data_IF_362113815027
#
_entry.id   IF_362113815027
#
_cell.length_a   1.000
_cell.length_b   1.000
_cell.length_c   1.000
_cell.angle_alpha   90.00
_cell.angle_beta   90.00
_cell.angle_gamma   90.00
#
_symmetry.space_group_name_H-M   'P 1'
#
loop_
_entity.id
_entity.type
_entity.pdbx_description
1 polymer ?
#
# COMPACT_ATOMS: atom_id res chain seq x y z
N UNK A 1 -32.81 14.34 9.99
CA UNK A 1 -31.60 13.84 9.87
C UNK A 1 -30.96 14.83 8.47
N UNK A 2 -30.23 15.15 8.68
CA UNK A 2 -29.17 15.56 6.76
C UNK A 2 -28.32 14.52 7.09
N UNK A 3 -27.88 14.56 5.90
CA UNK A 3 -26.15 13.49 5.30
C UNK A 3 -25.53 15.26 4.80
N UNK A 4 -24.38 15.51 4.87
CA UNK A 4 -23.48 15.99 4.04
C UNK A 4 -22.88 15.35 2.79
N UNK A 5 -23.06 15.73 1.41
CA UNK A 5 -22.73 15.27 0.21
C UNK A 5 -21.46 15.46 0.31
N UNK A 6 -20.07 15.40 -0.63
CA UNK A 6 -18.82 15.46 -1.21
C UNK A 6 -19.24 16.52 -1.74
N UNK A 7 -19.92 17.12 -2.33
CA UNK A 7 -19.94 18.60 -2.71
C UNK A 7 -20.74 19.34 -1.86
N UNK A 8 -20.53 19.15 -0.49
CA UNK A 8 -20.95 20.14 0.15
C UNK A 8 -22.62 20.30 0.68
N UNK A 9 -23.41 19.88 -0.38
CA UNK A 9 -25.01 19.59 -0.18
C UNK A 9 -25.40 19.14 1.00
N UNK A 10 -26.62 19.55 1.40
CA UNK A 10 -27.33 18.57 2.43
C UNK A 10 -28.44 18.17 1.85
N UNK A 11 -28.42 16.61 1.96
CA UNK A 11 -29.84 16.11 1.35
C UNK A 11 -30.70 15.66 3.15
N UNK A 12 -31.72 14.77 3.02
CA UNK A 12 -32.66 14.36 4.38
C UNK A 12 -31.89 12.48 3.82
N UNK A 13 -31.70 11.99 4.80
CA UNK A 13 -31.19 10.47 4.67
C UNK A 13 -33.04 10.15 4.75
N UNK A 14 -32.14 9.28 3.55
CA UNK A 14 -33.39 8.37 2.48
C UNK A 14 -32.96 7.16 2.84
N UNK A 15 -34.03 6.07 3.86
CA UNK A 15 -33.58 4.75 3.89
C UNK A 15 -33.51 3.87 2.10
N UNK A 16 -34.11 4.21 1.55
CA UNK A 16 -34.84 3.76 0.32
C UNK A 16 -33.48 3.90 -0.48
N UNK A 17 -32.44 5.03 -0.49
CA UNK A 17 -31.74 5.86 -0.95
C UNK A 17 -30.21 4.49 -0.41
N UNK A 18 -30.05 4.18 0.52
CA UNK A 18 -29.35 3.86 1.34
C UNK A 18 -29.43 2.38 0.94
N UNK A 19 -30.55 1.88 0.98
CA UNK A 19 -30.62 0.21 0.50
C UNK A 19 -30.59 0.07 -0.64
N UNK A 20 -31.08 1.04 -1.66
CA UNK A 20 -30.55 0.44 -3.12
C UNK A 20 -29.37 0.73 -3.95
N UNK A 21 -28.54 1.54 -3.05
CA UNK A 21 -26.66 1.79 -3.33
C UNK A 21 -26.03 0.60 -3.21
N UNK A 22 -26.78 -0.25 -1.68
CA UNK A 22 -26.30 -1.40 -0.98
C UNK A 22 -26.81 -2.45 -2.19
N UNK A 23 -28.14 -2.20 -2.66
CA UNK A 23 -28.31 -3.93 -3.24
C UNK A 23 -27.80 -3.51 -5.23
N UNK A 24 -27.14 -2.58 -5.08
CA UNK A 24 -26.79 -2.63 -6.44
C UNK A 24 -25.63 -3.11 -6.59
N UNK A 25 -24.52 -2.82 -5.64
CA UNK A 25 -23.34 -3.58 -4.86
C UNK A 25 -23.61 -5.20 -4.73
N UNK A 26 -24.71 -6.11 -4.45
CA UNK A 26 -24.98 -7.32 -4.60
C UNK A 26 -24.93 -8.16 -5.74
N UNK A 27 -24.49 -7.55 -6.99
CA UNK A 27 -24.76 -8.54 -7.87
C UNK A 27 -24.01 -9.52 -8.03
N UNK A 28 -24.60 -11.02 -8.50
CA UNK A 28 -23.82 -12.31 -7.99
C UNK A 28 -23.23 -12.50 -6.83
N UNK A 29 -23.74 -11.89 -5.96
CA UNK A 29 -23.67 -13.00 -4.04
C UNK A 29 -24.92 -13.56 -3.84
N UNK A 30 -24.59 -14.62 -3.11
CA UNK A 30 -25.52 -15.37 -2.32
C UNK A 30 -26.95 -14.84 -1.90
N UNK A 31 -27.92 -15.51 -2.24
CA UNK A 31 -29.42 -14.50 -1.61
C UNK A 31 -29.66 -14.54 -0.42
N UNK A 32 -28.78 -15.62 0.62
CA UNK A 32 -28.79 -14.87 2.19
C UNK A 32 -28.06 -13.87 2.50
N UNK A 33 -27.37 -13.10 1.21
CA UNK A 33 -27.36 -11.32 2.02
C UNK A 33 -28.19 -10.86 1.46
N UNK A 34 -28.56 -9.96 2.22
CA UNK A 34 -29.81 -9.06 2.87
C UNK A 34 -29.05 -7.23 2.79
N UNK A 35 -29.84 -7.19 1.71
CA UNK A 35 -28.67 -5.49 1.83
C UNK A 35 -29.56 -4.35 3.10
N UNK A 36 -31.37 -5.32 2.73
CA UNK A 36 -32.20 -4.34 4.10
C UNK A 36 -31.56 -4.50 5.34
N UNK A 37 -31.10 -5.86 5.66
CA UNK A 37 -30.42 -6.04 7.26
C UNK A 37 -29.40 -4.99 6.92
N UNK A 38 -28.69 -4.76 6.23
CA UNK A 38 -27.25 -3.63 6.79
C UNK A 38 -28.04 -2.70 6.62
N UNK A 39 -28.79 -2.46 5.83
CA UNK A 39 -29.22 -0.42 5.32
C UNK A 39 -29.52 -0.59 6.67
N UNK A 40 -30.89 -1.06 7.48
CA UNK A 40 -31.10 -0.94 9.01
C UNK A 40 -30.06 -0.50 10.33
N UNK A 41 -29.05 -1.53 10.39
CA UNK A 41 -27.97 -1.12 11.33
C UNK A 41 -27.31 0.26 10.64
N UNK A 42 -26.67 0.44 9.81
CA UNK A 42 -26.39 1.88 9.09
C UNK A 42 -27.58 2.59 9.50
N UNK A 43 -28.37 3.19 9.60
CA UNK A 43 -29.50 3.84 9.83
C UNK A 43 -29.65 3.93 11.59
N UNK A 44 -29.18 2.89 12.21
CA UNK A 44 -29.29 3.07 13.61
C UNK A 44 -27.84 4.19 14.11
N UNK A 45 -26.76 4.02 12.93
CA UNK A 45 -25.60 4.84 13.37
C UNK A 45 -25.40 5.90 12.70
N UNK A 46 -26.38 6.81 12.37
CA UNK A 46 -26.62 7.67 11.63
C UNK A 46 -26.95 8.91 12.80
N UNK A 47 -25.61 9.72 12.67
CA UNK A 47 -26.75 11.25 13.40
C UNK A 47 -26.66 12.59 12.43
N UNK A 48 -27.24 13.81 12.92
CA UNK A 48 -27.38 14.74 11.97
C UNK A 48 -25.81 15.11 11.35
N UNK A 49 -25.61 15.60 10.20
CA UNK A 49 -24.71 16.17 9.50
C UNK A 49 -23.47 15.25 9.41
N UNK A 50 -23.54 13.45 9.19
CA UNK A 50 -23.19 12.54 9.29
C UNK A 50 -22.66 12.93 7.42
N UNK A 51 -21.32 12.85 7.12
CA UNK A 51 -20.88 12.73 5.51
C UNK A 51 -21.31 11.87 5.11
N UNK A 52 -21.47 11.77 3.44
CA UNK A 52 -21.85 10.80 2.47
C UNK A 52 -20.53 9.47 2.69
N UNK A 53 -19.45 9.63 2.99
CA UNK A 53 -18.24 9.33 3.08
C UNK A 53 -18.33 8.02 4.74
N UNK A 54 -18.42 9.18 5.45
CA UNK A 54 -18.57 7.92 6.66
C UNK A 54 -19.67 7.18 6.71
N UNK A 55 -21.05 7.29 5.98
CA UNK A 55 -21.98 6.95 5.88
C UNK A 55 -21.98 5.23 5.15
N UNK A 56 -20.67 5.73 4.13
CA UNK A 56 -20.23 4.58 2.90
C UNK A 56 -19.28 3.53 3.85
N UNK A 57 -18.40 4.08 4.99
CA UNK A 57 -17.61 3.23 5.46
C UNK A 57 -18.53 2.82 6.35
N UNK A 58 -19.19 3.11 7.49
CA UNK A 58 -20.02 2.63 8.32
C UNK A 58 -20.88 1.03 7.35
N UNK A 59 -21.40 1.55 6.44
CA UNK A 59 -21.93 0.53 5.67
C UNK A 59 -20.67 -0.60 5.17
N UNK A 60 -19.75 -0.33 5.18
CA UNK A 60 -18.52 -1.04 4.23
C UNK A 60 -18.28 -2.14 6.50
N UNK A 61 -18.50 -1.36 7.07
CA UNK A 61 -17.81 -2.08 8.12
C UNK A 61 -19.23 -3.32 8.75
N UNK A 62 -20.30 -2.42 8.94
CA UNK A 62 -21.60 -3.36 9.23
C UNK A 62 -21.64 -4.45 7.74
N UNK A 63 -21.36 -4.35 7.21
CA UNK A 63 -21.33 -5.67 6.23
C UNK A 63 -20.60 -6.67 6.54
N UNK A 64 -18.78 -5.70 6.43
CA UNK A 64 -17.70 -6.82 7.28
C UNK A 64 -18.31 -7.75 8.28
N UNK A 65 -18.60 -7.16 9.60
CA UNK A 65 -19.37 -7.60 10.77
C UNK A 65 -20.29 -9.05 10.36
N UNK A 66 -20.97 -9.30 9.28
CA UNK A 66 -21.91 -9.64 8.71
C UNK A 66 -20.67 -10.97 8.07
N UNK A 67 -19.90 -10.81 7.57
CA UNK A 67 -18.97 -12.14 7.25
C UNK A 67 -19.03 -13.49 8.18
N UNK A 68 -19.22 -13.10 9.64
CA UNK A 68 -19.80 -14.59 9.99
C UNK A 68 -20.82 -15.08 9.61
N UNK A 69 -21.53 -14.49 9.08
CA UNK A 69 -23.23 -15.12 8.66
C UNK A 69 -22.96 -15.84 7.59
N UNK A 70 -22.55 -15.25 6.17
CA UNK A 70 -21.93 -15.56 4.82
C UNK A 70 -20.46 -14.74 4.36
N UNK A 71 -20.13 -15.69 4.06
CA UNK A 71 -18.59 -14.96 3.69
C UNK A 71 -19.13 -13.69 2.32
N UNK A 72 -19.94 -13.78 1.69
CA UNK A 72 -20.10 -12.82 0.79
C UNK A 72 -20.90 -11.58 1.04
N UNK A 73 -20.85 -10.86 2.43
CA UNK A 73 -20.98 -10.18 2.87
C UNK A 73 -19.61 -9.16 2.94
N UNK A 74 -18.15 -10.30 3.35
CA UNK A 74 -17.16 -9.48 2.84
C UNK A 74 -16.64 -8.91 1.70
N UNK A 75 -17.59 -9.81 0.61
CA UNK A 75 -17.22 -9.32 -0.35
C UNK A 75 -18.20 -7.52 -1.07
N UNK A 76 -19.10 -7.85 -0.48
CA UNK A 76 -20.27 -6.81 -0.26
C UNK A 76 -19.81 -5.54 0.60
N UNK A 77 -19.11 -5.37 1.48
CA UNK A 77 -17.88 -4.87 2.41
C UNK A 77 -17.23 -4.06 1.43
N UNK A 78 -16.27 -4.86 1.03
CA UNK A 78 -15.22 -4.58 0.09
C UNK A 78 -15.78 -3.60 -1.25
N UNK A 79 -16.75 -3.97 -1.85
CA UNK A 79 -17.36 -3.59 -3.16
C UNK A 79 -18.16 -2.22 -2.69
N UNK A 80 -18.56 -1.82 -1.52
CA UNK A 80 -18.88 -0.96 -0.79
C UNK A 80 -17.71 0.40 -0.54
N UNK A 81 -16.49 0.17 -0.12
CA UNK A 81 -15.48 0.64 0.54
C UNK A 81 -14.49 0.68 -1.09
N UNK A 82 -14.27 0.31 -2.29
CA UNK A 82 -13.97 0.07 -3.24
C UNK A 82 -15.26 1.57 -4.04
N UNK A 83 -16.38 1.28 -4.45
CA UNK A 83 -17.53 2.56 -4.59
C UNK A 83 -16.72 3.73 -3.93
N UNK A 84 -16.57 3.78 -2.66
CA UNK A 84 -16.59 4.75 -1.86
C UNK A 84 -15.30 5.78 -2.50
N UNK A 85 -14.22 4.55 -2.57
CA UNK A 85 -12.88 5.01 -3.13
C UNK A 85 -13.39 5.54 -4.37
N UNK A 86 -13.69 5.06 -5.58
CA UNK A 86 -13.68 5.27 -6.91
C UNK A 86 -14.63 7.16 -7.13
N UNK A 87 -15.38 7.37 -6.09
CA UNK A 87 -16.00 8.70 -5.91
C UNK A 87 -14.75 9.92 -5.33
N UNK A 88 -13.94 9.50 -4.73
CA UNK A 88 -12.87 10.11 -4.02
C UNK A 88 -11.68 10.13 -4.73
N UNK A 89 -11.64 9.54 -5.58
CA UNK A 89 -10.22 9.60 -6.89
C UNK A 89 -10.87 10.11 -8.53
N UNK A 90 -9.77 10.02 -9.14
CA UNK A 90 -9.80 10.73 -10.18
C UNK A 90 -9.94 9.12 -10.91
N UNK A 91 -10.77 8.84 -12.08
CA UNK A 91 -10.39 7.98 -12.87
C UNK A 91 -9.55 7.42 -13.74
N UNK A 92 -8.83 8.70 -14.68
CA UNK A 92 -7.53 8.26 -15.55
C UNK A 92 -6.89 7.96 -15.07
N UNK A 93 -6.28 6.93 -15.49
CA UNK A 93 -4.90 6.67 -14.20
C UNK A 93 -3.17 7.56 -15.72
N UNK A 94 -2.99 8.25 -16.20
CA UNK A 94 -2.22 9.09 -16.85
C UNK A 94 -2.44 10.20 -16.15
N UNK A 95 -3.64 10.74 -15.79
CA UNK A 95 -3.93 12.31 -14.72
C UNK A 95 -3.54 11.98 -13.61
N UNK A 96 -3.64 10.78 -13.06
CA UNK A 96 -3.47 10.50 -11.54
C UNK A 96 -1.92 10.93 -11.22
N UNK A 97 -1.43 9.58 -12.19
CA UNK A 97 -0.08 9.35 -12.31
C UNK A 97 0.77 11.50 -12.71
N UNK A 98 0.30 11.67 -13.50
CA UNK A 98 0.59 13.64 -13.28
C UNK A 98 0.70 14.34 -12.47
N UNK A 99 -0.83 14.54 -11.63
CA UNK A 99 -0.58 15.00 -10.24
C UNK A 99 0.11 14.36 -9.33
N UNK A 100 0.62 13.07 -9.31
CA UNK A 100 1.45 12.54 -8.25
C UNK A 100 2.98 12.80 -8.65
N UNK A 101 2.74 12.92 -9.88
CA UNK A 101 4.76 13.27 -10.34
C UNK A 101 4.76 15.29 -10.17
N UNK A 102 4.31 15.46 -10.14
CA UNK A 102 3.74 17.28 -9.96
C UNK A 102 3.66 17.27 -8.18
N UNK A 103 3.64 16.66 -7.52
CA UNK A 103 2.84 16.79 -6.15
C UNK A 103 4.58 17.50 -5.49
N UNK A 104 4.17 18.29 -4.88
CA UNK A 104 4.75 19.42 -3.73
C UNK A 104 4.34 18.94 -2.73
N UNK A 105 5.79 18.94 -1.67
CA UNK A 105 5.19 19.30 -0.37
C UNK A 105 4.95 20.44 -0.18
N UNK A 106 3.73 20.40 1.00
CA UNK A 106 2.72 21.31 1.30
C UNK A 106 2.92 22.19 2.66
N UNK A 107 4.01 21.78 3.18
CA UNK A 107 4.70 22.27 4.22
C UNK A 107 5.85 23.44 3.67
N UNK A 108 6.75 22.62 2.99
CA UNK A 108 8.42 23.35 2.55
C UNK A 108 8.10 24.60 1.20
N UNK A 109 6.76 23.52 0.40
CA UNK A 109 6.79 23.61 -1.24
C UNK A 109 7.62 23.26 -1.90
N UNK A 110 8.44 22.77 -1.92
CA UNK A 110 10.16 22.15 -2.73
C UNK A 110 9.02 20.69 -3.32
N UNK A 111 9.55 20.43 -4.27
CA UNK A 111 9.15 18.87 -5.53
C UNK A 111 9.30 17.81 -4.61
N UNK A 112 7.88 17.40 -4.42
CA UNK A 112 8.45 16.33 -3.91
C UNK A 112 7.75 14.98 -4.88
N UNK A 113 8.15 14.74 -6.07
CA UNK A 113 7.82 13.84 -7.20
C UNK A 113 7.31 12.40 -6.16
N UNK A 114 6.31 11.34 -6.41
CA UNK A 114 6.00 10.24 -6.41
C UNK A 114 6.14 9.38 -6.80
N UNK A 115 6.40 10.13 -8.47
CA UNK A 115 6.51 9.33 -9.50
C UNK A 115 8.01 9.24 -10.36
N UNK A 116 8.47 8.45 -10.52
CA UNK A 116 9.84 8.84 -11.14
C UNK A 116 9.87 9.38 -12.56
N UNK A 117 10.63 10.38 -12.71
CA UNK A 117 10.39 11.04 -14.03
C UNK A 117 10.31 10.37 -15.92
N UNK A 118 11.43 9.61 -15.52
CA UNK A 118 11.81 8.45 -16.79
C UNK A 118 9.99 7.47 -16.75
N UNK A 119 9.23 7.44 -16.05
CA UNK A 119 8.29 6.29 -15.58
C UNK A 119 7.41 7.70 -15.98
N UNK A 120 7.40 8.67 -15.44
CA UNK A 120 5.98 9.50 -15.87
C UNK A 120 5.96 9.96 -17.34
N UNK A 121 7.21 10.40 -18.29
CA UNK A 121 6.88 10.69 -19.69
C UNK A 121 6.89 9.34 -20.26
N UNK A 122 6.93 8.08 -19.72
CA UNK A 122 6.57 6.87 -21.03
C UNK A 122 4.66 6.60 -21.14
N UNK A 123 4.22 7.53 -19.22
CA UNK A 123 3.04 7.47 -18.83
C UNK A 123 2.09 8.74 -19.88
N UNK A 124 2.93 9.45 -19.84
CA UNK A 124 2.17 10.89 -20.48
C UNK A 124 2.28 9.97 -22.18
N UNK A 125 3.41 9.87 -22.83
CA UNK A 125 3.63 9.46 -24.27
C UNK A 125 2.53 8.49 -24.68
N UNK A 126 2.22 7.40 -23.43
CA UNK A 126 1.09 6.57 -24.14
C UNK A 126 -0.04 6.49 -22.67
N UNK A 127 -0.68 7.70 -22.33
CA UNK A 127 -1.63 8.19 -21.88
C UNK A 127 -3.00 7.24 -22.10
N UNK A 128 -3.59 7.74 -23.15
CA UNK A 128 -4.74 6.87 -24.04
C UNK A 128 -4.76 5.32 -23.94
N UNK A 129 -3.52 5.03 -24.47
CA UNK A 129 -3.39 3.40 -24.43
C UNK A 129 -3.27 3.18 -23.12
N UNK A 130 -2.65 3.41 -22.35
CA UNK A 130 -2.33 2.76 -20.72
C UNK A 130 -4.31 2.91 -20.22
N UNK A 131 -4.60 4.16 -20.12
CA UNK A 131 -5.86 4.04 -19.43
C UNK A 131 -6.90 3.38 -20.21
N UNK A 132 -6.80 3.35 -21.55
CA UNK A 132 -7.94 2.26 -22.25
C UNK A 132 -7.35 0.81 -21.66
N UNK A 133 -6.29 0.40 -21.45
CA UNK A 133 -5.99 -0.76 -20.92
C UNK A 133 -6.74 -1.66 -19.75
N UNK A 134 -7.37 -0.37 -18.64
CA UNK A 134 -7.41 -0.42 -17.52
C UNK A 134 -8.58 -0.85 -17.08
N UNK A 135 -9.29 -2.14 -16.12
CA UNK A 135 -10.57 -2.98 -16.34
C UNK A 135 -10.60 -2.50 -14.49
N UNK A 136 -11.69 -1.19 -14.45
CA UNK A 136 -11.82 -1.17 -12.99
C UNK A 136 -12.88 -1.52 -12.12
N UNK A 137 -13.56 -2.75 -13.13
CA UNK A 137 -14.07 -3.11 -12.81
C UNK A 137 -13.71 -4.55 -11.72
N UNK A 138 -12.35 -5.13 -11.84
CA UNK A 138 -11.45 -5.67 -11.35
C UNK A 138 -10.97 -5.25 -9.87
N UNK A 139 -11.08 -3.84 -9.30
CA UNK A 139 -10.96 -3.38 -8.13
C UNK A 139 -12.38 -3.78 -6.99
N UNK A 140 -13.78 -4.55 -7.94
CA UNK A 140 -14.52 -5.37 -6.95
C UNK A 140 -14.24 -6.48 -6.81
N UNK A 141 -13.30 -6.78 -7.44
CA UNK A 141 -13.02 -8.71 -6.86
C UNK A 141 -12.15 -8.68 -5.73
N UNK A 142 -11.55 -7.63 -4.81
CA UNK A 142 -10.76 -7.85 -3.77
C UNK A 142 -11.69 -8.08 -2.46
N UNK A 143 -11.59 -8.77 -1.44
CA UNK A 143 -11.96 -9.33 -0.01
C UNK A 143 -11.94 -7.96 0.64
N UNK A 144 -13.02 -7.92 1.60
CA UNK A 144 -12.52 -6.48 2.28
C UNK A 144 -11.64 -6.25 3.42
N UNK A 145 -10.47 -7.44 3.91
CA UNK A 145 -9.43 -6.95 4.74
C UNK A 145 -8.30 -6.35 3.64
N UNK A 146 -7.98 -7.39 2.28
CA UNK A 146 -7.24 -7.27 1.88
C UNK A 146 -7.11 -5.92 0.95
N UNK A 147 -8.82 -4.91 0.57
CA UNK A 147 -8.63 -3.60 -0.27
C UNK A 147 -8.35 -2.82 1.25
N UNK A 148 -8.85 -2.91 2.68
CA UNK A 148 -8.63 -2.70 3.73
C UNK A 148 -6.35 -2.22 3.81
N UNK A 149 -5.99 -3.61 3.53
CA UNK A 149 -4.84 -3.40 3.49
C UNK A 149 -4.08 -2.44 1.97
N UNK A 150 -4.80 -2.41 0.98
CA UNK A 150 -4.51 -1.60 -0.02
C UNK A 150 -4.49 0.17 0.73
N UNK A 151 -5.48 0.18 0.82
CA UNK A 151 -5.82 1.53 1.94
C UNK A 151 -4.87 2.18 2.91
N UNK A 152 -4.47 1.14 3.29
CA UNK A 152 -4.01 1.34 4.54
C UNK A 152 -2.35 1.92 4.16
N UNK A 153 -1.90 1.07 3.04
CA UNK A 153 -0.02 0.81 3.05
C UNK A 153 0.18 0.98 1.33
N UNK A 154 -0.50 0.71 0.90
CA UNK A 154 0.12 0.49 -1.16
C UNK A 154 -0.43 1.34 -1.80
N UNK A 155 -1.94 2.29 -1.57
CA UNK A 155 -2.07 3.63 -2.49
C UNK A 155 -1.52 4.23 -1.97
N UNK A 156 -1.13 5.40 -3.24
CA UNK A 156 -0.22 6.33 -2.72
C UNK A 156 -1.06 7.61 -2.56
N UNK A 157 -0.55 8.39 -1.61
CA UNK A 157 -0.95 9.67 -0.84
C UNK A 157 -0.90 10.68 -1.66
N UNK A 158 -1.73 11.62 -1.31
CA UNK A 158 -1.54 12.87 -1.87
C UNK A 158 -2.09 14.14 -0.85
N UNK A 159 -1.47 14.44 0.51
CA UNK A 159 -1.61 15.69 1.33
C UNK A 159 -2.82 14.63 2.24
N UNK A 160 -2.05 13.15 2.47
CA UNK A 160 -2.87 11.98 3.57
C UNK A 160 -4.28 11.53 3.16
N UNK A 161 -4.74 12.13 1.54
CA UNK A 161 -5.53 11.92 1.25
C UNK A 161 -5.65 10.34 -0.08
N UNK A 162 -5.76 9.55 -0.45
CA UNK A 162 -5.65 8.07 -1.59
C UNK A 162 -5.72 8.74 -2.60
N UNK A 163 -4.79 8.62 -3.41
CA UNK A 163 -4.78 9.22 -4.96
C UNK A 163 -5.31 8.04 -6.06
N UNK A 164 -4.37 7.13 -5.45
CA UNK A 164 -4.50 5.24 -6.54
C UNK A 164 -5.37 4.67 -6.48
N UNK A 165 -5.93 4.09 -7.31
CA UNK A 165 -7.12 3.11 -7.28
C UNK A 165 -5.72 1.79 -7.43
N UNK A 166 -6.65 0.58 -6.91
CA UNK A 166 -5.98 -0.30 -6.95
C UNK A 166 -5.54 -0.80 -8.49
N UNK A 167 -6.28 -0.32 -9.40
CA UNK A 167 -5.80 -0.66 -10.64
C UNK A 167 -4.74 0.24 -11.17
N UNK A 168 -4.49 1.79 -10.44
CA UNK A 168 -3.73 2.57 -10.71
C UNK A 168 -2.04 2.29 -10.41
N UNK A 169 -2.36 1.54 -8.95
CA UNK A 169 -1.09 0.85 -8.61
C UNK A 169 -0.91 -0.45 -8.83
N UNK A 170 -1.16 -1.10 -9.51
CA UNK A 170 -1.20 -2.36 -10.59
C UNK A 170 -0.35 -2.19 -12.10
N UNK A 171 -0.91 -1.02 -12.43
CA UNK A 171 -0.50 -0.41 -14.18
C UNK A 171 0.77 0.25 -13.78
N UNK A 172 0.87 1.15 -12.56
CA UNK A 172 2.23 2.04 -12.04
C UNK A 172 3.67 1.07 -11.75
N UNK A 173 3.08 -0.12 -11.15
CA UNK A 173 3.78 -1.34 -11.18
C UNK A 173 4.77 -2.20 -12.39
N UNK A 174 3.52 -2.23 -13.16
CA UNK A 174 3.69 -2.88 -14.41
C UNK A 174 4.48 -2.02 -15.35
N UNK A 175 4.28 -0.86 -15.52
CA UNK A 175 5.32 0.60 -16.06
C UNK A 175 6.24 0.58 -15.66
N UNK A 176 6.87 0.67 -14.54
CA UNK A 176 7.87 0.69 -13.37
C UNK A 176 9.10 -0.21 -13.69
N UNK A 177 7.96 -1.80 -13.86
CA UNK A 177 9.21 -2.79 -14.77
C UNK A 177 9.67 -2.73 -15.91
N UNK A 178 8.42 -2.78 -16.54
CA UNK A 178 8.75 -2.57 -17.80
C UNK A 178 9.44 -1.91 -19.05
N UNK A 179 8.79 -0.65 -18.51
CA UNK A 179 8.83 0.54 -19.21
C UNK A 179 8.55 0.99 -20.55
N UNK A 180 9.26 0.86 -21.42
CA UNK A 180 8.44 1.37 -22.65
C UNK A 180 8.14 -0.15 -23.48
N UNK A 181 8.49 -1.44 -22.73
CA UNK A 181 8.16 -2.51 -23.89
C UNK A 181 6.41 -2.61 -23.46
N UNK A 182 5.93 -1.92 -23.80
CA UNK A 182 4.27 -1.97 -23.74
C UNK A 182 3.23 -3.27 -23.81
N UNK A 183 4.39 -4.48 -23.97
CA UNK A 183 3.45 -5.65 -24.54
C UNK A 183 3.36 -6.71 -22.97
N UNK A 184 4.69 -6.19 -22.95
CA UNK A 184 4.83 -6.79 -21.28
C UNK A 184 4.14 -6.02 -19.87
N UNK A 185 4.40 -4.24 -20.30
CA UNK A 185 3.40 -4.21 -19.55
C UNK A 185 1.87 -4.39 -19.38
N UNK A 186 1.08 -4.60 -20.14
CA UNK A 186 -0.19 -4.97 -20.64
C UNK A 186 -0.65 -6.36 -20.10
N UNK A 187 1.10 -7.51 -20.28
CA UNK A 187 0.82 -8.31 -19.58
C UNK A 187 0.83 -8.63 -18.23
N UNK A 188 1.93 -8.05 -17.79
CA UNK A 188 1.94 -7.86 -16.18
C UNK A 188 0.79 -7.29 -15.47
N UNK A 189 0.09 -6.49 -16.64
CA UNK A 189 -1.33 -5.62 -15.60
C UNK A 189 -2.18 -6.49 -15.54
N UNK A 190 -2.58 -7.21 -16.91
CA UNK A 190 -3.72 -8.39 -17.04
C UNK A 190 -3.56 -9.59 -15.72
N UNK A 191 -2.17 -9.94 -15.70
CA UNK A 191 -1.63 -11.41 -14.65
C UNK A 191 -1.87 -11.24 -12.91
N UNK A 192 -1.26 -9.66 -12.75
CA UNK A 192 -1.33 -9.38 -11.64
C UNK A 192 -3.36 -8.80 -11.20
N UNK A 193 -3.83 -7.96 -12.10
CA UNK A 193 -5.33 -7.97 -11.71
C UNK A 193 -6.40 -8.50 -11.84
N UNK A 194 -6.12 -9.69 -12.23
CA UNK A 194 -6.48 -10.50 -12.43
C UNK A 194 -6.68 -12.27 -11.42
N UNK A 195 -5.67 -11.39 -10.13
CA UNK A 195 -4.91 -12.42 -9.72
C UNK A 195 -4.07 -13.39 -9.45
N UNK A 196 -3.37 -13.67 -10.71
CA UNK A 196 -2.61 -15.08 -11.18
C UNK A 196 -1.36 -14.96 -10.30
N UNK A 197 -1.32 -13.90 -9.85
CA UNK A 197 0.00 -13.96 -9.22
C UNK A 197 0.11 -12.15 -8.48
N UNK A 198 0.85 -12.32 -7.31
CA UNK A 198 1.07 -10.74 -7.06
C UNK A 198 3.29 -10.55 -7.14
N UNK A 199 3.72 -9.39 -7.01
CA UNK A 199 4.65 -9.06 -6.56
C UNK A 199 5.00 -9.02 -5.50
N UNK A 200 5.96 -9.08 -4.71
CA UNK A 200 6.41 -8.51 -3.52
C UNK A 200 6.02 -7.40 -3.18
N UNK A 201 5.42 -6.83 -1.66
CA UNK A 201 5.55 -5.45 -0.75
C UNK A 201 6.25 -4.66 -1.64
N UNK A 202 7.74 -5.00 -1.43
CA UNK A 202 8.83 -3.92 -2.04
C UNK A 202 8.70 -2.93 -3.41
N UNK A 203 7.92 -4.60 -4.26
CA UNK A 203 8.30 -4.27 -5.55
C UNK A 203 6.92 -2.96 -6.06
N UNK A 204 5.26 -3.28 -4.87
CA UNK A 204 4.33 -2.49 -5.33
C UNK A 204 4.18 -1.25 -4.36
N UNK A 205 5.40 -1.29 -3.52
CA UNK A 205 5.46 0.08 -2.92
C UNK A 205 6.31 0.83 -3.98
N UNK A 206 7.16 0.69 -4.40
CA UNK A 206 8.35 1.32 -5.21
C UNK A 206 8.14 1.21 -6.47
N UNK A 207 8.17 0.31 -7.61
CA UNK A 207 7.74 0.06 -8.70
C UNK A 207 7.24 1.70 -9.35
N UNK A 208 8.06 2.01 -10.20
CA UNK A 208 7.32 3.42 -10.74
C UNK A 208 7.46 4.62 -9.72
N UNK A 209 8.60 4.87 -9.02
CA UNK A 209 8.69 5.64 -8.36
C UNK A 209 9.94 6.59 -8.04
N UNK A 210 10.91 7.38 -7.20
CA UNK A 210 12.02 8.16 -7.75
C UNK A 210 13.14 7.09 -7.39
N UNK A 211 12.76 6.24 -6.36
CA UNK A 211 13.95 5.31 -5.53
C UNK A 211 13.28 4.12 -5.39
N UNK A 212 13.39 2.96 -6.67
CA UNK A 212 12.43 2.16 -6.84
C UNK A 212 13.34 0.71 -5.85
N UNK A 213 13.44 0.80 -4.66
CA UNK A 213 13.76 -0.05 -3.90
C UNK A 213 13.14 -1.15 -4.49
N UNK A 214 12.43 -2.37 -5.13
CA UNK A 214 11.83 -2.75 -5.08
C UNK A 214 12.62 -4.21 -4.85
N UNK A 215 13.19 -5.13 -4.10
CA UNK A 215 14.24 -5.79 -3.33
C UNK A 215 14.27 -5.24 -1.72
N UNK A 216 13.86 -5.83 -0.58
CA UNK A 216 14.08 -6.32 0.49
C UNK A 216 14.74 -6.90 1.14
N UNK A 217 14.85 -7.82 0.77
CA UNK A 217 15.50 -9.23 1.81
C UNK A 217 16.98 -8.90 1.32
N UNK A 218 18.19 -8.91 2.22
CA UNK A 218 19.70 -8.97 2.26
C UNK A 218 20.15 -10.11 3.07
N UNK A 219 21.75 -10.45 2.23
CA UNK A 219 22.44 -11.56 3.15
C UNK A 219 23.61 -10.95 3.33
N UNK A 220 24.21 -10.41 4.53
CA UNK A 220 25.38 -10.06 4.52
C UNK A 220 26.27 -10.83 5.50
N UNK A 221 27.60 -10.97 5.19
CA UNK A 221 28.42 -11.69 6.32
C UNK A 221 29.64 -10.59 6.39
N UNK A 222 29.66 -10.77 8.20
CA UNK A 222 30.30 -9.96 8.72
C UNK A 222 31.96 -10.11 7.96
N UNK A 223 32.20 -8.80 7.84
CA UNK A 223 33.97 -8.72 6.70
C UNK A 223 34.82 -9.38 7.46
N UNK A 224 35.10 -8.92 8.30
CA UNK A 224 36.77 -9.33 9.53
C UNK A 224 35.97 -9.44 10.98
N UNK A 225 36.95 -10.64 11.46
CA UNK A 225 37.26 -10.76 12.37
C UNK A 225 38.26 -9.00 13.48
N UNK A 226 37.65 -8.39 13.32
CA UNK A 226 38.52 -6.70 13.62
C UNK A 226 37.13 -5.30 13.75
N UNK A 227 37.54 -4.48 14.64
CA UNK A 227 36.41 -3.67 15.06
C UNK A 227 36.25 -2.99 13.59
N UNK A 228 36.97 -2.62 13.13
CA UNK A 228 36.79 -1.72 11.51
C UNK A 228 36.08 -2.65 10.57
N UNK A 229 36.00 -3.97 10.74
CA UNK A 229 35.18 -4.59 9.86
C UNK A 229 33.66 -5.23 10.28
N UNK A 230 33.53 -5.22 11.61
CA UNK A 230 31.80 -5.16 12.39
C UNK A 230 31.67 -3.63 12.60
N UNK A 231 32.09 -2.69 12.39
CA UNK A 231 31.04 -1.29 12.61
C UNK A 231 31.43 -0.76 10.93
N UNK A 232 32.42 -1.64 10.00
CA UNK A 232 31.94 -1.02 8.40
C UNK A 232 30.96 -2.27 8.09
N UNK A 233 30.66 -3.74 8.74
CA UNK A 233 29.06 -4.51 8.62
C UNK A 233 27.90 -3.29 8.84
N UNK A 234 28.26 -3.30 10.42
CA UNK A 234 27.32 -2.08 10.76
C UNK A 234 26.47 -0.91 10.26
N UNK A 235 27.26 -0.47 9.68
CA UNK A 235 27.20 0.44 8.34
C UNK A 235 26.04 0.19 7.66
N UNK A 236 26.94 -0.68 7.04
CA UNK A 236 25.80 -1.49 5.30
C UNK A 236 24.69 -2.10 6.17
N UNK A 237 24.47 -2.52 7.20
CA UNK A 237 23.03 -2.67 8.16
C UNK A 237 22.31 -1.52 7.99
N UNK A 238 22.58 -0.80 8.68
CA UNK A 238 21.98 0.55 8.50
C UNK A 238 21.35 0.99 7.53
N UNK A 239 22.59 1.22 6.36
CA UNK A 239 22.22 1.75 5.14
C UNK A 239 20.66 1.09 4.34
N UNK A 240 21.03 -0.71 4.72
CA UNK A 240 19.52 -1.27 3.86
C UNK A 240 18.49 -1.39 4.86
N UNK A 241 18.40 -1.13 6.38
CA UNK A 241 17.73 -0.71 7.32
C UNK A 241 16.76 0.41 6.56
N UNK A 242 17.92 1.81 6.62
CA UNK A 242 17.11 2.74 6.16
C UNK A 242 16.14 2.73 4.84
N UNK A 243 16.37 1.82 3.93
CA UNK A 243 15.66 1.54 2.81
C UNK A 243 14.26 0.78 3.00
N UNK A 244 14.16 0.24 4.08
CA UNK A 244 13.22 -1.02 4.49
C UNK A 244 13.63 -2.06 4.37
N UNK A 245 14.98 -2.64 4.46
CA UNK A 245 15.29 -3.98 3.95
C UNK A 245 15.89 -4.61 5.10
N UNK A 246 15.30 -5.96 5.10
CA UNK A 246 15.72 -6.70 6.01
C UNK A 246 16.93 -7.64 6.10
N UNK A 247 17.54 -8.11 7.16
CA UNK A 247 19.07 -8.39 6.87
C UNK A 247 19.02 -9.09 7.68
N UNK A 248 19.91 -10.88 7.02
CA UNK A 248 20.28 -12.07 7.59
C UNK A 248 21.77 -11.85 7.28
N UNK A 249 22.36 -11.67 8.83
CA UNK A 249 23.74 -11.27 8.83
C UNK A 249 24.28 -12.79 9.58
N UNK A 250 25.15 -13.19 8.54
CA UNK A 250 26.32 -14.31 8.89
C UNK A 250 27.32 -13.83 9.78
N UNK A 251 27.56 -14.18 10.96
CA UNK A 251 28.95 -13.55 11.80
C UNK A 251 29.67 -14.98 12.36
N UNK A 252 30.16 -15.80 12.02
CA UNK A 252 30.69 -17.54 12.47
C UNK A 252 32.13 -16.89 12.17
N UNK A 253 32.70 -16.12 11.92
CA UNK A 253 34.08 -15.55 11.75
C UNK A 253 34.36 -14.58 12.75
N UNK A 254 33.73 -14.04 13.68
CA UNK A 254 33.65 -13.46 14.74
C UNK A 254 34.29 -14.24 16.04
N UNK A 255 35.44 -13.79 16.72
CA UNK A 255 35.63 -14.79 17.92
C UNK A 255 35.31 -14.78 18.77
N UNK A 256 35.12 -16.24 19.36
CA UNK A 256 34.22 -15.76 21.11
C UNK A 256 35.06 -15.14 21.87
N UNK A 257 34.21 -15.25 23.24
CA UNK A 257 34.18 -14.99 24.66
C UNK A 257 35.97 -15.30 25.32
N UNK A 258 36.28 -14.53 25.72
CA UNK A 258 37.62 -15.03 26.46
C UNK A 258 39.19 -15.28 24.93
N UNK A 259 38.70 -15.07 23.77
CA UNK A 259 39.66 -15.28 22.66
C UNK A 259 40.50 -14.40 22.90
N UNK A 260 42.16 -14.54 22.16
CA UNK A 260 42.89 -13.17 23.39
C UNK A 260 43.17 -12.54 21.80
N UNK A 261 43.19 -11.25 21.70
CA UNK A 261 42.80 -9.56 21.18
C UNK A 261 44.85 -9.48 21.04
N UNK A 262 45.03 -9.77 19.54
CA UNK A 262 46.38 -9.23 19.45
C UNK A 262 46.25 -7.69 19.14
N UNK A 263 47.26 -6.80 20.03
CA UNK A 263 47.24 -5.55 19.87
C UNK A 263 46.67 -4.69 20.74
N UNK A 264 46.19 -5.51 21.34
CA UNK A 264 45.52 -4.63 22.87
C UNK A 264 46.01 -5.27 24.22
N UNK A 265 46.05 -6.72 24.16
CA UNK A 265 46.83 -7.25 25.29
C UNK A 265 45.30 -7.79 25.98
N UNK A 266 43.82 -7.91 25.24
CA UNK A 266 42.92 -8.08 25.97
C UNK A 266 42.61 -9.47 25.53
N UNK A 267 41.25 -9.62 25.97
CA UNK A 267 40.23 -10.79 25.58
C UNK A 267 39.38 -10.12 24.52
N UNK A 268 38.78 -10.54 24.60
CA UNK A 268 37.38 -10.79 23.64
C UNK A 268 35.75 -10.68 24.59
N UNK A 269 35.12 -9.80 24.12
CA UNK A 269 33.94 -9.82 25.27
C UNK A 269 33.11 -10.84 24.43
N UNK A 270 33.32 -11.20 23.29
CA UNK A 270 32.36 -12.56 22.33
C UNK A 270 31.32 -11.43 21.52
N UNK A 271 30.18 -12.31 20.60
CA UNK A 271 29.07 -11.89 19.53
C UNK A 271 27.89 -10.64 20.33
N UNK A 272 27.88 -11.47 22.27
CA UNK A 272 26.85 -10.89 22.55
C UNK A 272 26.74 -9.34 22.95
N UNK A 273 27.84 -8.63 23.22
CA UNK A 273 28.29 -7.26 23.30
C UNK A 273 28.05 -6.46 22.04
N UNK A 274 28.50 -7.04 21.00
CA UNK A 274 28.65 -7.07 19.48
C UNK A 274 26.80 -6.68 18.91
N UNK A 275 26.14 -7.84 18.81
CA UNK A 275 24.75 -8.22 19.21
C UNK A 275 24.15 -7.05 19.66
N UNK A 276 24.34 -6.68 20.90
CA UNK A 276 23.75 -5.40 21.25
C UNK A 276 23.96 -4.16 20.39
N UNK A 277 24.72 -3.44 20.10
CA UNK A 277 25.47 -2.63 19.16
C UNK A 277 24.30 -2.55 17.58
N UNK A 278 24.49 -4.02 17.20
CA UNK A 278 23.28 -4.24 16.01
C UNK A 278 21.73 -3.78 16.34
N UNK A 279 21.55 -4.57 17.82
CA UNK A 279 20.17 -4.49 18.35
C UNK A 279 19.63 -2.66 18.31
N UNK A 280 20.64 -2.31 18.95
CA UNK A 280 19.93 -0.72 18.80
C UNK A 280 19.98 -0.11 17.44
N UNK A 281 20.92 -0.36 16.92
CA UNK A 281 20.80 0.17 15.73
C UNK A 281 20.29 -0.20 14.61
N UNK A 282 19.12 -1.89 14.65
CA UNK A 282 18.04 -1.87 14.28
C UNK A 282 16.68 -1.05 14.80
N UNK A 283 16.76 -0.91 15.98
CA UNK A 283 15.53 -0.29 16.97
C UNK A 283 15.89 1.59 16.42
N UNK A 284 17.10 1.99 16.13
CA UNK A 284 17.18 3.43 15.93
C UNK A 284 16.66 3.67 14.25
N UNK A 285 17.07 2.77 13.28
CA UNK A 285 17.07 2.90 12.48
C UNK A 285 15.87 1.64 11.75
N UNK A 286 14.43 2.62 11.73
CA UNK A 286 13.04 1.92 12.00
C UNK A 286 12.16 2.38 10.60
N UNK A 287 12.48 3.37 9.99
CA UNK A 287 12.24 4.05 8.69
C UNK A 287 11.34 5.39 9.50
N UNK A 288 11.87 5.61 10.76
CA UNK A 288 10.97 6.70 11.59
C UNK A 288 9.67 6.52 12.30
#
# INVERSE_FOLDING_TARGET
MYVVKRDGKRELVQFDKITARIKKLCYSLHESVDPQRVAMRVIEGVYDGVTTTELDNLAAEVAATNAVTHPDYASLASRIAVSNLHKSTKKSFAYTMNELHNYVDPVTGDPASLIAEDVHEIIQTNAEFLDSQIIYDRDFSYDYFGFKTLERSYLLKMNGEIAERPQHMLMRVSVGIHKDDLDSVVGTYNMLSEGWFTHATPTLFNSGTPKPQMSSCFLLTMKEDSISGIYDTLKQCAKISQSAGGIGLAMHNIRAKGSYIKGTNGTSNGIVPMLRVFNDTARYVDQG
#
